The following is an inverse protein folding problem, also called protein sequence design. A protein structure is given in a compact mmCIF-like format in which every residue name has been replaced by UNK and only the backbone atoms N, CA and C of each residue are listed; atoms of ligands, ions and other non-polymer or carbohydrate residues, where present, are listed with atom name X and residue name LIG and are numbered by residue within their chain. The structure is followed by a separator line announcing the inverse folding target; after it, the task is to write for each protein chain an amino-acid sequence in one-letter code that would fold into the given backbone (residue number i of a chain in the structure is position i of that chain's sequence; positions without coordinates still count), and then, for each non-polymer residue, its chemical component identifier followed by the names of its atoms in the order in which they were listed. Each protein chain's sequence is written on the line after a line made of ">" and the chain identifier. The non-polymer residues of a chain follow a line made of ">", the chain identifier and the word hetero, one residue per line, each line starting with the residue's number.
data_IF_491850977602
#
_entry.id   IF_491850977602
#
_cell.length_a   1.000
_cell.length_b   1.000
_cell.length_c   1.000
_cell.angle_alpha   90.00
_cell.angle_beta   90.00
_cell.angle_gamma   90.00
#
_symmetry.space_group_name_H-M   'P 1'
#
loop_
_entity.id
_entity.type
_entity.pdbx_description
1 polymer ?
#
# COMPACT_ATOMS: atom_id res chain seq x y z
N UNK A 1 -5.88 70.20 -37.79
CA UNK A 1 -6.50 69.19 -38.73
C UNK A 1 -6.31 69.43 -39.94
N UNK A 2 -5.80 68.26 -40.39
CA UNK A 2 -5.61 68.16 -42.44
C UNK A 2 -5.77 66.92 -42.35
N UNK A 3 -6.76 66.37 -43.25
CA UNK A 3 -6.89 65.36 -43.22
C UNK A 3 -6.66 64.77 -44.86
N UNK A 4 -5.48 64.29 -44.95
CA UNK A 4 -4.43 63.71 -46.31
C UNK A 4 -3.36 62.45 -45.62
N UNK A 5 -3.88 61.81 -45.23
CA UNK A 5 -3.15 60.23 -45.99
C UNK A 5 -3.49 59.16 -45.40
N UNK A 6 -4.69 58.25 -45.70
CA UNK A 6 -5.20 57.16 -46.28
C UNK A 6 -5.33 56.57 -47.22
N UNK A 7 -4.44 56.84 -47.94
CA UNK A 7 -4.09 56.13 -49.11
C UNK A 7 -2.89 54.78 -49.60
N UNK A 8 -3.43 54.38 -48.38
CA UNK A 8 -2.40 52.81 -48.70
C UNK A 8 -2.84 52.11 -47.99
N UNK A 9 -3.96 51.20 -47.52
CA UNK A 9 -4.57 49.97 -47.50
C UNK A 9 -5.31 49.11 -48.12
N UNK A 10 -4.72 48.84 -49.04
CA UNK A 10 -5.08 47.61 -49.77
C UNK A 10 -5.51 46.40 -48.81
N UNK A 11 -6.62 46.03 -48.59
CA UNK A 11 -6.83 45.07 -47.87
C UNK A 11 -6.90 43.57 -48.79
N UNK A 12 -5.76 42.78 -48.86
CA UNK A 12 -5.18 41.39 -49.29
C UNK A 12 -6.92 41.07 -49.43
N UNK A 13 -7.38 41.33 -50.88
CA UNK A 13 -8.35 39.83 -51.24
C UNK A 13 -7.87 39.03 -51.71
N UNK A 14 -7.11 38.55 -50.95
CA UNK A 14 -6.43 36.67 -51.09
C UNK A 14 -7.31 35.71 -50.39
N UNK A 15 -8.18 35.61 -51.12
CA UNK A 15 -9.20 33.92 -50.64
C UNK A 15 -8.18 32.82 -50.33
N UNK A 16 -8.23 32.67 -49.00
CA UNK A 16 -7.21 31.18 -49.05
C UNK A 16 -6.96 30.86 -49.99
N UNK A 17 -5.54 30.07 -50.19
CA UNK A 17 -5.36 29.30 -51.85
C UNK A 17 -5.94 27.90 -51.61
N UNK A 18 -6.87 27.68 -52.59
CA UNK A 18 -7.83 26.49 -52.47
C UNK A 18 -7.29 25.12 -52.16
N UNK A 19 -6.14 24.80 -52.43
CA UNK A 19 -4.80 23.73 -52.45
C UNK A 19 -4.02 23.71 -50.61
N UNK A 20 -3.90 25.30 -50.26
CA UNK A 20 -4.03 25.11 -48.91
C UNK A 20 -4.91 24.68 -47.69
N UNK A 21 -6.54 25.15 -48.43
CA UNK A 21 -7.46 24.98 -47.84
C UNK A 21 -7.84 23.24 -47.72
N UNK A 22 -7.45 23.01 -48.97
CA UNK A 22 -7.75 21.10 -49.40
C UNK A 22 -6.28 20.29 -48.35
N UNK A 23 -5.74 20.80 -47.97
CA UNK A 23 -4.44 20.15 -47.94
C UNK A 23 -4.57 20.18 -46.01
N UNK A 24 -5.55 21.40 -45.59
CA UNK A 24 -4.87 21.67 -44.20
C UNK A 24 -6.64 20.52 -43.85
N UNK A 25 -7.60 20.25 -44.31
CA UNK A 25 -8.92 19.34 -44.74
C UNK A 25 -8.27 18.04 -44.58
N UNK A 26 -7.73 17.76 -45.12
CA UNK A 26 -6.80 15.81 -45.47
C UNK A 26 -6.17 16.00 -44.07
N UNK A 27 -5.38 16.64 -43.58
CA UNK A 27 -4.79 16.24 -42.49
C UNK A 27 -5.35 16.43 -41.09
N UNK A 28 -6.48 17.35 -41.12
CA UNK A 28 -7.10 16.74 -40.54
C UNK A 28 -8.25 15.55 -40.36
N UNK A 29 -8.68 15.16 -41.04
CA UNK A 29 -9.52 13.88 -41.76
C UNK A 29 -8.06 13.10 -41.17
N UNK A 30 -6.82 12.82 -41.51
CA UNK A 30 -5.96 11.71 -40.90
C UNK A 30 -5.84 12.17 -39.74
N UNK A 31 -5.95 12.65 -38.91
CA UNK A 31 -5.78 13.08 -37.20
C UNK A 31 -7.07 12.49 -36.65
N UNK A 32 -8.10 12.57 -37.49
CA UNK A 32 -9.60 12.25 -36.95
C UNK A 32 -9.36 10.46 -37.14
N UNK A 33 -8.90 9.93 -38.34
CA UNK A 33 -8.51 8.61 -38.57
C UNK A 33 -7.60 7.88 -37.41
N UNK A 34 -6.61 8.30 -37.58
CA UNK A 34 -5.89 7.98 -36.44
C UNK A 34 -6.08 7.56 -34.95
N UNK A 35 -7.18 9.15 -34.72
CA UNK A 35 -7.34 8.88 -33.23
C UNK A 35 -8.44 7.89 -33.21
N UNK A 36 -9.49 7.85 -33.83
CA UNK A 36 -10.49 6.60 -33.99
C UNK A 36 -9.69 5.19 -33.75
N UNK A 37 -8.89 5.11 -34.84
CA UNK A 37 -8.18 3.64 -34.78
C UNK A 37 -7.73 3.34 -33.43
N UNK A 38 -6.77 4.29 -32.52
CA UNK A 38 -6.38 4.38 -31.33
C UNK A 38 -7.68 4.07 -30.45
N UNK A 39 -8.86 4.61 -30.62
CA UNK A 39 -10.00 3.82 -29.82
C UNK A 39 -10.19 2.85 -29.93
N UNK A 40 -10.41 1.94 -31.09
CA UNK A 40 -10.74 1.09 -31.54
C UNK A 40 -9.76 -0.42 -30.89
N UNK A 41 -8.42 0.29 -30.59
CA UNK A 41 -7.40 -1.05 -30.22
C UNK A 41 -8.03 -0.94 -28.98
N UNK A 42 -8.76 0.09 -28.00
CA UNK A 42 -8.99 -0.73 -26.80
C UNK A 42 -10.15 -1.51 -26.43
N UNK A 43 -10.89 -1.27 -27.58
CA UNK A 43 -12.19 -1.61 -27.37
C UNK A 43 -12.14 -3.14 -26.60
N UNK A 44 -11.82 -3.72 -27.06
CA UNK A 44 -11.18 -5.11 -26.98
C UNK A 44 -11.14 -5.61 -25.14
N UNK A 45 -10.11 -4.35 -24.83
CA UNK A 45 -9.66 -4.58 -23.40
C UNK A 45 -11.09 -4.02 -22.56
N UNK A 46 -11.96 -3.60 -22.74
CA UNK A 46 -12.90 -2.60 -22.73
C UNK A 46 -13.91 -3.72 -22.64
N UNK A 47 -14.00 -4.71 -23.55
CA UNK A 47 -15.62 -5.55 -23.64
C UNK A 47 -15.02 -6.89 -22.65
N UNK A 48 -13.49 -7.10 -22.88
CA UNK A 48 -13.07 -7.78 -21.31
C UNK A 48 -13.13 -7.80 -20.04
N UNK A 49 -13.34 -6.28 -19.75
CA UNK A 49 -13.93 -5.57 -18.66
C UNK A 49 -15.54 -5.54 -18.56
N UNK A 50 -16.31 -5.83 -19.21
CA UNK A 50 -17.48 -6.48 -19.04
C UNK A 50 -17.98 -7.81 -18.85
N UNK A 51 -16.71 -8.64 -18.53
CA UNK A 51 -16.68 -10.13 -18.72
C UNK A 51 -16.23 -10.40 -16.98
N UNK A 52 -15.17 -9.56 -16.76
CA UNK A 52 -14.82 -9.54 -15.32
C UNK A 52 -14.15 -7.75 -14.89
N UNK A 53 -14.00 -8.07 -13.69
CA UNK A 53 -13.79 -6.15 -13.50
C UNK A 53 -12.02 -6.32 -14.00
N UNK A 54 -12.08 -5.28 -14.69
CA UNK A 54 -10.50 -4.87 -15.20
C UNK A 54 -9.65 -4.24 -13.98
N UNK A 55 -8.15 -5.31 -14.52
CA UNK A 55 -7.41 -4.62 -13.04
C UNK A 55 -7.25 -2.62 -13.68
N UNK A 56 -6.74 -2.21 -12.12
CA UNK A 56 -6.44 -0.67 -12.32
C UNK A 56 -5.23 -0.80 -13.75
N UNK A 57 -4.38 -1.10 -13.34
CA UNK A 57 -3.72 -1.17 -14.54
C UNK A 57 -3.90 -0.90 -16.32
N UNK A 58 -4.84 -1.87 -16.16
CA UNK A 58 -5.85 -2.12 -17.53
C UNK A 58 -6.70 -0.98 -17.71
N UNK A 59 -7.46 -0.28 -17.00
CA UNK A 59 -8.16 1.10 -16.98
C UNK A 59 -7.57 1.96 -16.79
N UNK A 60 -6.09 2.20 -16.46
CA UNK A 60 -5.26 3.04 -16.47
C UNK A 60 -4.50 3.11 -17.73
N UNK A 61 -3.79 1.90 -18.44
CA UNK A 61 -3.87 2.23 -19.72
C UNK A 61 -4.94 2.84 -20.81
N UNK A 62 -6.36 2.10 -20.86
CA UNK A 62 -7.16 2.72 -21.38
C UNK A 62 -7.44 4.42 -21.32
N UNK A 63 -7.43 4.56 -19.99
CA UNK A 63 -7.07 6.01 -19.91
C UNK A 63 -6.40 7.01 -20.10
N UNK A 64 -5.17 6.09 -20.58
CA UNK A 64 -3.68 7.16 -20.92
C UNK A 64 -4.07 7.18 -22.78
N UNK A 65 -4.50 5.74 -23.18
CA UNK A 65 -4.80 6.17 -24.60
C UNK A 65 -5.96 7.30 -25.21
N UNK A 66 -6.90 7.05 -23.87
CA UNK A 66 -8.04 8.43 -24.31
C UNK A 66 -7.40 9.94 -24.18
N UNK A 67 -6.83 9.52 -23.42
CA UNK A 67 -6.26 11.29 -23.02
C UNK A 67 -5.19 11.30 -24.62
N UNK A 68 -4.51 10.68 -24.75
CA UNK A 68 -3.72 11.24 -25.67
C UNK A 68 -4.15 11.27 -27.14
N UNK A 69 -5.98 10.82 -27.35
CA UNK A 69 -6.62 11.14 -28.38
C UNK A 69 -7.16 12.09 -28.24
N UNK A 70 -7.61 12.62 -27.17
CA UNK A 70 -8.31 14.14 -26.62
C UNK A 70 -7.08 15.75 -27.00
N UNK A 71 -5.98 14.61 -26.81
CA UNK A 71 -4.53 16.00 -26.73
C UNK A 71 -4.45 16.17 -28.58
N UNK A 72 -4.51 15.07 -29.26
CA UNK A 72 -4.02 15.25 -30.84
C UNK A 72 -5.47 16.18 -31.40
N UNK A 73 -6.41 16.09 -30.94
CA UNK A 73 -7.56 16.41 -31.37
C UNK A 73 -7.25 17.79 -30.91
N UNK A 74 -7.19 18.67 -29.82
CA UNK A 74 -7.30 19.88 -29.09
C UNK A 74 -6.56 20.55 -30.22
N UNK A 75 -6.01 20.30 -31.22
CA UNK A 75 -4.94 21.22 -31.97
C UNK A 75 -5.84 21.49 -33.53
N UNK A 76 -6.81 21.72 -33.55
CA UNK A 76 -7.76 22.55 -34.34
C UNK A 76 -8.78 22.49 -34.44
N UNK A 77 -9.60 22.53 -32.99
CA UNK A 77 -11.11 22.28 -32.82
C UNK A 77 -11.54 23.76 -31.87
N UNK A 78 -12.85 24.20 -31.98
CA UNK A 78 -13.65 25.45 -31.25
C UNK A 78 -13.69 25.02 -30.04
N UNK A 79 -14.49 23.64 -29.75
CA UNK A 79 -14.59 22.34 -28.59
C UNK A 79 -13.16 22.76 -27.71
N UNK A 80 -11.99 23.35 -28.04
CA UNK A 80 -10.69 22.94 -27.33
C UNK A 80 -11.26 23.04 -25.77
N UNK A 81 -12.19 23.78 -25.32
CA UNK A 81 -12.04 23.60 -23.65
C UNK A 81 -12.61 22.50 -23.10
N UNK A 82 -13.77 21.79 -24.21
CA UNK A 82 -14.33 20.34 -23.45
C UNK A 82 -13.53 19.53 -23.92
N UNK A 83 -12.39 19.32 -24.80
CA UNK A 83 -11.35 18.57 -24.64
C UNK A 83 -10.39 18.93 -24.06
N UNK A 84 -10.16 19.70 -23.15
CA UNK A 84 -9.12 19.71 -21.99
C UNK A 84 -10.08 19.35 -21.30
N UNK A 85 -11.28 19.52 -21.17
CA UNK A 85 -11.78 18.67 -19.35
C UNK A 85 -11.82 18.00 -19.53
N UNK A 86 -12.13 16.86 -20.90
CA UNK A 86 -11.92 15.43 -20.95
C UNK A 86 -10.46 15.01 -20.22
N UNK A 87 -9.74 15.27 -21.04
CA UNK A 87 -8.49 15.28 -20.62
C UNK A 87 -8.17 15.21 -19.81
N UNK A 88 -8.24 16.32 -18.50
CA UNK A 88 -7.96 16.22 -17.25
C UNK A 88 -8.67 15.16 -16.44
N UNK A 89 -10.22 14.89 -17.04
CA UNK A 89 -10.64 14.16 -15.92
C UNK A 89 -10.11 12.51 -16.25
N UNK A 90 -9.74 12.26 -17.41
CA UNK A 90 -9.20 10.92 -17.56
C UNK A 90 -7.70 11.17 -16.68
N UNK A 91 -7.01 12.11 -16.70
CA UNK A 91 -6.14 11.87 -15.86
C UNK A 91 -6.11 11.46 -14.05
N UNK A 92 -7.14 13.02 -13.98
CA UNK A 92 -7.42 11.93 -12.65
C UNK A 92 -7.80 10.79 -12.36
N UNK A 93 -9.11 9.86 -13.08
CA UNK A 93 -9.24 8.77 -13.21
C UNK A 93 -7.91 8.19 -13.04
N UNK A 94 -7.37 7.96 -13.95
CA UNK A 94 -5.55 6.92 -14.28
C UNK A 94 -4.63 7.69 -12.67
N UNK A 95 -4.27 8.34 -11.87
CA UNK A 95 -4.16 9.17 -10.78
C UNK A 95 -4.67 8.31 -9.87
N UNK A 96 -6.29 7.88 -9.62
CA UNK A 96 -6.42 7.60 -9.02
C UNK A 96 -6.48 5.95 -8.79
N UNK A 97 -6.43 5.32 -10.17
CA UNK A 97 -5.86 4.28 -10.05
C UNK A 97 -4.42 3.61 -9.51
N UNK A 98 -3.96 4.41 -10.37
CA UNK A 98 -2.47 4.30 -9.91
C UNK A 98 -2.38 4.43 -8.32
N UNK A 99 -3.16 5.43 -7.60
CA UNK A 99 -3.17 5.46 -5.70
C UNK A 99 -3.35 4.59 -5.30
N UNK A 100 -4.89 3.70 -5.88
CA UNK A 100 -5.08 2.45 -4.87
C UNK A 100 -4.00 1.17 -5.60
N UNK A 101 -3.35 1.11 -6.58
CA UNK A 101 -2.40 0.18 -6.79
C UNK A 101 -1.09 0.20 -5.83
N UNK A 102 -0.51 1.68 -5.56
CA UNK A 102 0.33 1.60 -5.06
C UNK A 102 -0.15 1.80 -3.36
N UNK A 103 -1.23 2.00 -2.86
CA UNK A 103 -1.23 1.67 -1.78
C UNK A 103 -1.61 0.31 -1.19
N UNK A 104 -2.16 -0.70 -2.40
CA UNK A 104 -2.02 -1.86 -1.75
C UNK A 104 -0.90 -2.92 -2.01
N UNK A 105 0.65 -2.11 -1.78
CA UNK A 105 1.67 -2.67 -1.54
C UNK A 105 2.53 -1.90 -1.34
N UNK A 106 4.01 -2.32 -1.03
CA UNK A 106 4.80 -1.65 0.31
C UNK A 106 4.43 -0.79 1.23
N UNK A 107 4.67 0.38 1.36
CA UNK A 107 4.82 1.16 2.82
C UNK A 107 3.36 2.08 2.88
N UNK A 108 2.17 1.58 1.97
CA UNK A 108 0.83 1.57 1.98
C UNK A 108 0.51 0.48 2.48
N UNK A 109 0.24 -0.34 1.78
CA UNK A 109 -0.02 -2.10 2.61
C UNK A 109 0.13 -2.28 3.98
N UNK A 110 1.69 -1.93 4.37
CA UNK A 110 2.03 -1.77 5.88
C UNK A 110 1.71 -1.19 6.67
N UNK A 111 1.31 0.22 6.16
CA UNK A 111 0.72 0.80 6.87
C UNK A 111 -1.15 0.69 7.47
N UNK A 112 -1.19 0.39 6.32
CA UNK A 112 -3.15 -0.50 6.57
C UNK A 112 -2.85 -1.58 7.40
N UNK A 113 -1.96 -2.38 6.89
CA UNK A 113 -2.07 -3.40 8.05
C UNK A 113 -1.76 -3.07 9.51
N UNK A 114 -0.57 -2.67 9.81
CA UNK A 114 -0.50 -1.70 11.22
C UNK A 114 -2.20 -0.81 11.73
N UNK A 115 -2.35 -0.70 11.43
CA UNK A 115 -3.88 0.17 11.79
C UNK A 115 -5.01 -0.74 11.62
N UNK A 116 -5.14 -1.95 10.85
CA UNK A 116 -5.91 -2.76 11.22
C UNK A 116 -5.62 -3.89 12.49
N UNK A 117 -4.37 -3.52 12.53
CA UNK A 117 -3.96 -4.62 13.81
C UNK A 117 -4.14 -3.87 14.95
N UNK A 118 -4.31 -2.50 15.29
CA UNK A 118 -4.55 -2.19 16.23
C UNK A 118 -5.67 -1.40 16.33
N UNK A 119 -6.50 -1.50 15.32
CA UNK A 119 -8.04 -1.27 15.37
C UNK A 119 -8.47 -2.57 15.98
N UNK A 120 -7.68 -3.95 15.87
CA UNK A 120 -8.61 -5.12 16.60
C UNK A 120 -8.08 -5.19 18.00
N UNK A 121 -6.95 -4.98 18.23
CA UNK A 121 -6.22 -5.29 19.54
C UNK A 121 -6.91 -3.87 20.36
N UNK A 122 -7.21 -2.60 19.78
CA UNK A 122 -8.00 -1.44 20.58
C UNK A 122 -9.41 -1.63 20.74
N UNK A 123 -10.26 -3.05 20.05
CA UNK A 123 -11.39 -3.30 20.73
C UNK A 123 -11.82 -4.45 20.91
N UNK A 124 -10.70 -5.61 20.92
CA UNK A 124 -11.32 -6.66 21.48
C UNK A 124 -10.53 -7.33 22.63
N UNK A 125 -9.66 -6.56 22.93
CA UNK A 125 -8.65 -6.75 24.50
C UNK A 125 -8.87 -5.34 25.50
N UNK A 126 -8.34 -5.82 26.11
CA UNK A 126 -7.67 -4.49 27.44
C UNK A 126 -6.45 -4.56 27.01
N UNK A 127 -6.18 -2.79 26.91
CA UNK A 127 -4.36 -2.62 26.99
C UNK A 127 -3.93 -3.37 28.11
N UNK A 128 -3.50 -4.73 28.35
CA UNK A 128 -2.89 -5.66 29.79
C UNK A 128 -2.07 -6.96 28.65
N UNK A 129 -1.14 -7.52 29.63
CA UNK A 129 -0.58 -8.34 29.16
C UNK A 129 0.31 -8.40 27.87
N UNK A 130 0.36 -9.52 26.79
CA UNK A 130 0.71 -9.03 25.76
C UNK A 130 0.12 -8.26 24.85
N UNK A 131 -1.05 -7.69 25.01
CA UNK A 131 -1.75 -6.81 24.18
C UNK A 131 -0.88 -5.38 24.60
N UNK A 132 -0.87 -5.33 25.76
CA UNK A 132 0.54 -3.79 25.88
C UNK A 132 1.84 -3.85 24.74
N UNK A 133 2.16 -5.60 24.92
CA UNK A 133 3.72 -5.22 23.99
C UNK A 133 3.23 -5.41 22.72
N UNK A 134 1.96 -6.05 21.98
CA UNK A 134 1.65 -6.24 20.66
C UNK A 134 1.32 -4.81 20.03
N UNK A 135 0.87 -3.61 20.86
CA UNK A 135 0.71 -2.64 21.09
C UNK A 135 2.16 -1.31 20.84
N UNK A 136 2.84 -1.92 21.44
CA UNK A 136 3.38 -1.03 21.65
C UNK A 136 4.71 -1.72 20.47
N UNK A 137 4.88 -2.81 19.63
CA UNK A 137 5.50 -3.36 18.76
C UNK A 137 4.88 -1.98 17.69
N UNK A 138 3.82 -2.52 17.77
CA UNK A 138 3.26 -1.06 16.40
C UNK A 138 3.79 -0.24 16.31
N UNK A 139 3.78 1.00 17.56
CA UNK A 139 4.60 2.10 17.81
C UNK A 139 5.41 1.93 17.30
N UNK A 140 6.87 0.82 17.60
CA UNK A 140 8.28 0.65 17.60
C UNK A 140 8.44 0.50 15.74
N UNK A 141 7.15 -0.15 15.13
CA UNK A 141 7.07 -0.24 13.69
C UNK A 141 7.23 1.38 12.89
N UNK A 142 5.92 1.82 13.56
CA UNK A 142 5.61 3.03 13.09
C UNK A 142 6.47 4.23 13.01
N UNK A 143 7.32 4.19 14.18
CA UNK A 143 9.15 4.96 14.50
C UNK A 143 9.75 4.36 13.65
N UNK A 144 10.00 3.13 13.00
CA UNK A 144 11.27 3.04 11.95
C UNK A 144 10.90 3.47 10.98
N UNK A 145 9.28 3.02 10.34
CA UNK A 145 9.13 3.49 9.01
C UNK A 145 9.03 5.06 9.28
N UNK A 146 9.08 6.19 10.14
CA UNK A 146 9.17 7.35 10.34
C UNK A 146 10.52 7.87 11.21
N UNK A 147 11.69 7.39 10.99
CA UNK A 147 12.71 7.53 11.75
C UNK A 147 13.01 8.93 11.97
N UNK A 148 12.72 9.59 10.48
CA UNK A 148 13.23 10.90 10.45
C UNK A 148 12.02 12.24 11.13
N UNK A 149 11.23 11.43 11.16
CA UNK A 149 10.33 12.40 12.89
C UNK A 149 10.83 12.18 14.09
N UNK A 150 11.92 11.12 14.42
CA UNK A 150 12.33 11.09 15.79
C UNK A 150 13.63 11.70 16.07
N UNK A 151 14.06 12.50 16.19
CA UNK A 151 15.52 13.61 15.72
C UNK A 151 15.89 13.12 17.23
N UNK A 152 15.36 12.98 18.04
CA UNK A 152 15.53 12.79 19.55
C UNK A 152 16.03 11.10 19.77
N UNK A 153 15.69 10.47 18.64
CA UNK A 153 16.01 8.84 18.93
C UNK A 153 17.36 8.91 18.76
N UNK A 154 18.62 8.07 19.37
CA UNK A 154 19.76 7.49 18.92
C UNK A 154 20.12 5.97 18.47
N UNK A 155 20.85 6.34 17.85
CA UNK A 155 21.42 4.65 17.73
C UNK A 155 21.21 3.93 18.83
N UNK A 156 21.62 3.92 19.75
CA UNK A 156 21.54 3.46 21.08
C UNK A 156 20.15 2.73 20.83
N UNK A 157 18.90 3.63 20.62
CA UNK A 157 17.39 4.06 20.36
C UNK A 157 17.16 3.01 19.51
N UNK A 158 17.80 2.95 18.65
CA UNK A 158 17.44 2.05 17.41
C UNK A 158 17.51 0.97 17.42
N UNK A 159 18.43 0.53 17.92
CA UNK A 159 19.79 -0.79 18.42
C UNK A 159 18.26 -1.55 19.41
N UNK A 160 17.56 -0.70 20.50
CA UNK A 160 17.03 -1.50 21.64
C UNK A 160 15.62 -1.39 20.92
N UNK A 161 14.86 -0.52 19.81
CA UNK A 161 14.13 -1.37 19.10
C UNK A 161 14.22 -2.46 17.91
N UNK A 162 15.38 -2.45 17.50
CA UNK A 162 15.55 -4.07 16.92
C UNK A 162 15.20 -5.27 17.49
N UNK A 163 15.64 -5.23 19.34
CA UNK A 163 16.00 -6.14 19.95
C UNK A 163 13.81 -6.30 20.68
N UNK A 164 13.75 -4.94 20.75
CA UNK A 164 12.10 -5.31 21.27
C UNK A 164 11.35 -5.92 19.99
N UNK A 165 11.76 -5.29 18.47
CA UNK A 165 10.48 -6.17 17.68
C UNK A 165 10.94 -7.47 17.29
N UNK A 166 12.45 -7.96 17.79
CA UNK A 166 12.17 -9.43 18.36
C UNK A 166 11.70 -10.44 19.02
N UNK A 167 11.71 -10.02 20.56
CA UNK A 167 11.67 -9.96 21.78
C UNK A 167 10.61 -9.68 22.41
N UNK A 168 9.61 -9.13 21.67
CA UNK A 168 8.76 -8.32 22.89
C UNK A 168 7.49 -8.90 22.08
N UNK A 169 6.26 -8.97 22.19
CA UNK A 169 4.65 -9.12 21.45
C UNK A 169 4.15 -10.99 21.65
N UNK A 170 3.19 -10.63 21.31
CA UNK A 170 2.37 -12.33 21.90
C UNK A 170 3.48 -13.46 20.56
N UNK A 171 4.04 -14.56 21.61
CA UNK A 171 4.77 -15.20 20.78
C UNK A 171 6.54 -15.38 20.51
N UNK A 172 6.68 -14.19 21.55
CA UNK A 172 8.07 -13.69 20.96
C UNK A 172 8.87 -13.76 21.97
N UNK A 173 8.61 -14.08 23.08
CA UNK A 173 9.75 -13.98 24.25
C UNK A 173 10.42 -15.02 24.22
N UNK A 174 12.14 -13.97 24.09
CA UNK A 174 13.37 -15.25 23.66
C UNK A 174 14.19 -14.31 25.11
N UNK A 175 15.65 -14.93 24.74
CA UNK A 175 16.42 -14.50 25.59
C UNK A 175 17.48 -14.64 24.84
N UNK A 176 18.33 -13.91 23.73
CA UNK A 176 19.30 -14.08 22.67
C UNK A 176 20.34 -12.62 23.04
N UNK A 177 21.83 -13.09 23.11
CA UNK A 177 22.86 -12.22 23.37
C UNK A 177 22.99 -11.75 24.55
N UNK A 178 22.27 -12.11 25.88
CA UNK A 178 22.10 -11.76 27.23
C UNK A 178 21.35 -10.68 27.45
N UNK A 179 20.32 -10.75 26.21
CA UNK A 179 19.43 -9.57 26.37
C UNK A 179 18.34 -10.15 26.73
N UNK A 180 17.61 -10.44 27.83
CA UNK A 180 16.83 -10.94 29.11
C UNK A 180 15.59 -9.59 29.05
N UNK A 181 14.35 -10.14 30.08
CA UNK A 181 13.43 -9.62 30.78
C UNK A 181 13.68 -7.96 31.63
N UNK A 182 14.95 -8.48 32.05
CA UNK A 182 15.65 -7.60 32.74
C UNK A 182 15.75 -6.37 32.31
N UNK A 183 16.71 -6.46 31.21
CA UNK A 183 16.96 -5.56 30.16
C UNK A 183 15.74 -4.46 29.53
N UNK A 184 14.98 -5.59 29.10
CA UNK A 184 13.52 -4.93 28.19
C UNK A 184 12.70 -4.12 29.53
N UNK A 185 12.84 -4.54 30.81
CA UNK A 185 11.92 -4.22 31.91
C UNK A 185 12.56 -2.42 31.94
N UNK A 186 14.22 -2.35 31.72
CA UNK A 186 15.19 -1.28 32.20
C UNK A 186 14.95 -0.13 30.82
N UNK A 187 15.06 -0.49 29.88
CA UNK A 187 15.02 0.40 28.22
C UNK A 187 13.88 0.58 28.06
N UNK A 188 12.75 -0.21 28.36
CA UNK A 188 11.37 0.05 27.95
C UNK A 188 10.55 2.23 28.24
N UNK A 189 11.07 1.92 29.68
CA UNK A 189 10.92 2.87 30.25
C UNK A 189 11.23 4.78 29.42
N UNK A 190 12.79 4.31 29.12
CA UNK A 190 13.43 5.68 28.40
C UNK A 190 12.89 6.07 27.75
N UNK A 191 12.58 4.35 26.63
CA UNK A 191 12.42 4.60 25.17
C UNK A 191 10.47 4.93 24.82
N UNK A 192 9.86 4.25 25.66
CA UNK A 192 8.40 4.67 25.53
C UNK A 192 8.15 6.58 25.77
N UNK A 193 8.55 6.72 27.09
CA UNK A 193 9.00 8.51 27.14
C UNK A 193 9.72 9.67 25.90
N UNK A 194 10.72 8.98 25.48
CA UNK A 194 11.32 9.54 24.05
C UNK A 194 10.03 9.43 22.67
N UNK A 195 9.42 8.40 22.87
CA UNK A 195 8.43 8.24 21.45
C UNK A 195 7.19 9.33 21.90
N UNK A 196 6.51 9.32 23.01
CA UNK A 196 5.29 9.67 23.64
C UNK A 196 5.52 11.65 23.33
N UNK A 197 6.79 11.58 24.11
CA UNK A 197 6.86 12.97 24.13
C UNK A 197 7.16 13.75 22.42
N UNK A 198 7.55 12.99 21.38
CA UNK A 198 7.97 13.65 20.26
C UNK A 198 7.24 12.65 18.99
N UNK A 199 6.21 11.55 19.31
CA UNK A 199 5.26 11.10 17.92
C UNK A 199 3.99 12.02 17.64
N UNK A 200 4.81 12.50 15.92
CA UNK A 200 3.69 13.31 15.39
C UNK A 200 2.47 13.27 15.81
N UNK A 201 1.70 14.30 15.41
CA UNK A 201 0.30 14.79 15.99
C UNK A 201 -0.56 14.04 14.52
N UNK A 202 -1.48 12.72 14.80
CA UNK A 202 -2.21 12.29 13.46
C UNK A 202 -1.26 10.95 13.58
N UNK A 203 -0.23 10.77 13.58
CA UNK A 203 1.01 9.15 13.77
C UNK A 203 -0.17 8.25 14.41
N UNK A 204 0.20 6.68 13.90
CA UNK A 204 -0.20 5.61 14.82
C UNK A 204 0.39 5.73 15.79
N UNK A 205 1.86 5.66 15.91
CA UNK A 205 2.02 6.23 17.22
C UNK A 205 1.86 6.65 17.79
N UNK A 206 1.07 7.70 17.90
CA UNK A 206 0.83 8.85 18.75
C UNK A 206 -0.19 8.52 19.32
N UNK A 207 -1.25 8.19 18.18
CA UNK A 207 -2.80 7.32 18.90
C UNK A 207 -2.64 6.12 19.63
N UNK A 208 -1.33 5.22 19.58
CA UNK A 208 -1.39 4.11 20.45
C UNK A 208 -0.32 4.78 21.54
N UNK A 209 -0.01 5.50 21.76
CA UNK A 209 1.07 5.65 22.82
C UNK A 209 0.13 6.49 23.33
N UNK A 210 -0.96 7.51 23.57
CA UNK A 210 -1.69 8.03 24.07
C UNK A 210 -2.73 6.90 24.68
N UNK A 211 -3.18 5.93 23.91
CA UNK A 211 -3.83 4.76 24.52
C UNK A 211 -3.43 4.37 25.52
N UNK A 212 -1.87 3.66 25.54
CA UNK A 212 -1.28 3.27 26.55
C UNK A 212 -1.09 4.13 27.44
N UNK A 213 -0.56 5.24 27.46
CA UNK A 213 -0.92 6.05 29.02
C UNK A 213 -2.04 6.50 29.58
N UNK A 214 -3.31 6.61 29.09
CA UNK A 214 -4.47 6.75 29.04
C UNK A 214 -5.07 5.48 29.91
N UNK A 215 -5.16 4.57 29.10
CA UNK A 215 -6.16 3.38 29.74
C UNK A 215 -5.16 2.27 30.01
N UNK A 216 -3.61 2.21 30.64
CA UNK A 216 -2.48 1.35 31.05
C UNK A 216 -1.90 2.04 32.06
N UNK A 217 -1.41 3.15 32.04
CA UNK A 217 -0.66 4.27 32.46
C UNK A 217 0.96 3.15 32.36
N UNK A 218 0.57 3.42 31.20
CA UNK A 218 1.99 3.25 30.49
C UNK A 218 3.14 4.71 30.76
N UNK A 219 4.48 4.43 31.34
CA UNK A 219 5.48 2.86 31.05
C UNK A 219 5.27 2.05 31.87
N UNK A 220 5.17 2.42 32.85
CA UNK A 220 4.75 1.27 34.39
C UNK A 220 4.29 -0.21 34.03
N UNK A 221 2.59 0.18 33.20
CA UNK A 221 2.31 -1.51 32.95
C UNK A 221 3.62 -2.22 31.88
N UNK A 222 3.90 -1.60 31.06
CA UNK A 222 4.70 -2.08 30.21
C UNK A 222 6.50 -2.76 30.80
N UNK A 223 6.72 -2.12 32.14
CA UNK A 223 7.90 -2.64 32.89
C UNK A 223 6.89 -3.42 33.69
N UNK A 224 5.96 -3.38 34.15
CA UNK A 224 5.47 -4.44 35.15
C UNK A 224 5.47 -5.98 34.31
N UNK A 225 4.64 -6.03 32.87
CA UNK A 225 4.85 -6.62 32.02
C UNK A 225 5.81 -7.65 31.67
N UNK A 226 6.92 -6.74 31.21
CA UNK A 226 8.65 -7.50 31.03
C UNK A 226 8.61 -8.32 32.28
N UNK A 227 8.76 -7.37 34.15
CA UNK A 227 9.08 -8.26 34.85
C UNK A 227 8.40 -9.44 34.96
N UNK A 228 6.76 -9.47 35.13
CA UNK A 228 5.91 -10.69 35.48
C UNK A 228 5.26 -11.39 34.43
N UNK A 229 5.43 -11.18 32.89
CA UNK A 229 4.41 -11.18 32.38
C UNK A 229 5.44 -12.25 31.59
N UNK A 230 6.84 -12.39 31.05
CA UNK A 230 7.50 -12.75 30.16
C UNK A 230 7.56 -14.40 29.98
N UNK A 231 6.91 -15.13 30.79
CA UNK A 231 6.45 -16.50 31.10
C UNK A 231 7.75 -17.66 31.52
N UNK A 232 7.64 -18.69 30.52
CA UNK A 232 8.46 -19.24 30.68
C UNK A 232 8.95 -20.36 29.31
N UNK A 233 9.87 -20.63 28.69
CA UNK A 233 9.96 -21.36 27.31
C UNK A 233 8.85 -22.31 26.90
N UNK A 234 8.80 -23.66 28.31
CA UNK A 234 8.11 -24.88 28.32
C UNK A 234 6.66 -23.91 28.01
N UNK A 235 6.58 -23.18 28.55
CA UNK A 235 4.64 -22.99 28.56
C UNK A 235 4.79 -21.89 26.69
N UNK A 236 5.33 -21.68 26.80
CA UNK A 236 5.33 -21.10 25.17
C UNK A 236 5.54 -21.71 24.47
N UNK A 237 6.38 -23.11 24.38
CA UNK A 237 6.22 -23.87 23.44
C UNK A 237 4.92 -24.80 23.37
N UNK A 238 4.50 -24.95 24.44
CA UNK A 238 3.23 -26.31 25.05
C UNK A 238 2.00 -25.10 23.97
N UNK A 239 2.06 -23.82 24.49
CA UNK A 239 1.07 -23.03 23.60
C UNK A 239 0.83 -23.26 22.52
N UNK A 240 2.02 -22.57 21.75
CA UNK A 240 2.04 -22.78 20.10
C UNK A 240 1.88 -24.17 19.74
N UNK A 241 2.42 -25.22 20.18
CA UNK A 241 2.61 -26.31 19.53
C UNK A 241 0.92 -27.37 20.01
N UNK A 242 0.06 -26.27 20.73
CA UNK A 242 -1.41 -26.97 21.04
C UNK A 242 -1.94 -25.56 20.18
N UNK A 243 -1.71 -24.67 19.23
CA UNK A 243 -2.24 -23.85 18.75
C UNK A 243 -2.78 -22.51 19.34
N UNK A 244 -2.34 -22.39 20.84
CA UNK A 244 -3.01 -21.57 22.15
C UNK A 244 -2.21 -19.86 21.89
N UNK A 245 -2.63 -19.36 21.82
CA UNK A 245 -2.02 -17.46 22.35
C UNK A 245 -2.32 -17.06 20.94
N UNK A 246 -1.56 -15.96 20.86
CA UNK A 246 -1.05 -15.14 19.43
C UNK A 246 -0.55 -14.30 18.85
N UNK A 247 0.18 -14.55 18.14
CA UNK A 247 1.56 -13.44 16.84
C UNK A 247 1.48 -12.46 16.64
N UNK A 248 2.81 -11.87 17.26
CA UNK A 248 3.06 -10.61 17.14
C UNK A 248 2.69 -9.57 15.50
N UNK A 249 2.78 -8.73 15.86
CA UNK A 249 2.65 -7.60 14.94
C UNK A 249 3.47 -8.35 13.73
N UNK A 250 4.71 -8.01 14.07
CA UNK A 250 6.25 -7.80 12.60
C UNK A 250 6.06 -9.38 12.91
N UNK A 251 5.84 -10.35 13.37
CA UNK A 251 5.52 -11.81 12.76
C UNK A 251 4.70 -12.28 11.85
N UNK A 252 3.60 -11.38 11.87
CA UNK A 252 2.28 -11.81 11.28
C UNK A 252 2.64 -10.71 9.89
N UNK A 253 3.62 -9.65 10.30
CA UNK A 253 3.80 -9.12 9.19
C UNK A 253 5.33 -9.58 8.32
N UNK A 254 6.03 -10.51 9.04
CA UNK A 254 6.48 -11.52 8.17
C UNK A 254 6.32 -12.34 7.43
N UNK A 255 5.51 -13.20 8.11
CA UNK A 255 4.50 -14.10 7.60
C UNK A 255 3.60 -13.71 6.36
N UNK A 256 3.20 -12.61 6.54
CA UNK A 256 1.91 -11.85 5.21
C UNK A 256 3.09 -11.58 3.97
N UNK A 257 4.19 -10.94 4.38
CA UNK A 257 4.70 -11.01 3.10
C UNK A 257 5.37 -12.22 2.57
N UNK A 258 5.32 -12.90 3.19
CA UNK A 258 5.87 -14.47 3.08
C UNK A 258 4.91 -15.05 1.96
N UNK A 259 3.62 -14.95 2.38
CA UNK A 259 2.39 -15.15 1.87
C UNK A 259 2.01 -14.57 1.08
N UNK A 260 2.23 -13.34 0.41
CA UNK A 260 1.78 -12.43 -0.92
C UNK A 260 3.05 -12.52 -1.44
N UNK A 261 4.03 -13.06 -1.24
CA UNK A 261 5.09 -13.34 -1.93
C UNK A 261 5.33 -14.61 -2.79
N UNK A 262 4.30 -15.56 -2.28
CA UNK A 262 4.39 -16.79 -3.00
C UNK A 262 3.82 -17.08 -4.04
N UNK A 263 3.79 -17.14 -5.18
CA UNK A 263 3.08 -16.89 -6.44
C UNK A 263 1.99 -18.63 -6.45
N UNK A 264 2.26 -19.65 -5.58
CA UNK A 264 1.46 -20.44 -5.50
C UNK A 264 -0.25 -19.98 -4.46
N UNK A 265 0.31 -18.78 -3.67
CA UNK A 265 -0.91 -18.41 -3.08
C UNK A 265 -1.68 -17.09 -3.51
N UNK A 266 -2.96 -17.20 -3.44
CA UNK A 266 -3.88 -16.00 -3.79
C UNK A 266 -4.59 -15.62 -2.05
N UNK A 267 -4.12 -15.04 -1.43
CA UNK A 267 -5.08 -14.79 -0.49
C UNK A 267 -6.30 -14.00 -0.60
N UNK A 268 -7.57 -14.20 -0.04
CA UNK A 268 -8.88 -13.80 -0.06
C UNK A 268 -8.85 -12.40 0.98
N UNK A 269 -9.81 -11.63 0.70
CA UNK A 269 -9.60 -10.36 2.32
C UNK A 269 -9.78 -11.05 3.41
N UNK A 270 -10.75 -11.84 3.36
CA UNK A 270 -10.89 -12.94 4.58
C UNK A 270 -9.66 -13.38 5.29
N UNK A 271 -8.93 -14.24 3.96
CA UNK A 271 -7.85 -14.77 4.88
C UNK A 271 -6.68 -13.38 4.80
N UNK A 272 -6.23 -12.71 4.22
CA UNK A 272 -5.64 -11.09 4.97
C UNK A 272 -5.90 -10.55 5.96
N UNK A 273 -7.09 -10.53 6.38
CA UNK A 273 -7.40 -10.07 7.78
C UNK A 273 -7.21 -11.51 8.79
N UNK A 274 -7.04 -12.77 8.51
CA UNK A 274 -7.06 -13.45 9.50
C UNK A 274 -5.84 -13.81 10.04
N UNK A 275 -4.60 -13.60 9.48
CA UNK A 275 -3.41 -13.66 8.98
C UNK A 275 -2.89 -12.28 9.74
N UNK A 276 -3.66 -11.01 9.68
CA UNK A 276 -3.36 -9.99 10.78
C UNK A 276 -3.89 -9.66 11.86
N UNK A 277 -4.86 -10.78 12.62
CA UNK A 277 -5.63 -10.61 13.41
C UNK A 277 -6.73 -11.69 14.31
N UNK A 278 -6.50 -12.42 13.30
CA UNK A 278 -6.77 -14.19 13.80
C UNK A 278 -5.74 -14.56 14.61
N UNK A 279 -6.28 -15.64 15.59
CA UNK A 279 -5.66 -16.31 16.54
C UNK A 279 -4.59 -17.38 15.94
N UNK A 280 -3.81 -17.51 16.77
CA UNK A 280 -2.43 -18.82 16.49
C UNK A 280 -3.29 -19.90 15.98
N UNK A 281 -4.40 -20.56 16.20
CA UNK A 281 -4.99 -21.40 15.86
C UNK A 281 -5.53 -21.53 14.18
N UNK A 282 -5.70 -20.28 13.81
CA UNK A 282 -6.92 -19.59 13.18
C UNK A 282 -5.73 -19.59 11.55
N UNK A 283 -4.54 -19.27 12.04
CA UNK A 283 -3.19 -19.20 10.78
C UNK A 283 -2.50 -20.66 11.24
N UNK A 284 -2.89 -21.46 11.87
CA UNK A 284 -2.26 -22.88 11.98
C UNK A 284 -3.21 -23.37 10.86
N UNK A 285 -4.06 -23.08 11.03
CA UNK A 285 -5.36 -23.90 9.65
C UNK A 285 -4.69 -23.52 8.97
N UNK A 286 -4.88 -22.48 8.45
CA UNK A 286 -4.78 -21.53 7.31
C UNK A 286 -2.99 -22.74 6.80
N UNK A 287 -1.75 -22.83 7.55
CA UNK A 287 -0.75 -23.56 7.39
C UNK A 287 -0.73 -24.67 7.12
N UNK A 288 -1.71 -25.12 7.95
CA UNK A 288 -2.20 -26.69 7.77
C UNK A 288 -2.83 -27.12 6.46
N UNK A 289 -3.35 -26.25 6.05
CA UNK A 289 -4.20 -26.48 4.52
C UNK A 289 -3.37 -26.41 3.16
N UNK A 290 -2.61 -25.24 3.40
CA UNK A 290 -1.47 -24.79 2.65
C UNK A 290 -0.55 -25.58 2.21
N UNK A 291 0.38 -25.73 3.37
CA UNK A 291 2.13 -25.70 3.66
C UNK A 291 2.02 -27.14 4.51
N UNK A 292 1.10 -28.05 4.54
CA UNK A 292 0.87 -29.32 5.73
C UNK A 292 1.55 -29.00 7.02
N UNK A 293 1.89 -27.97 7.13
CA UNK A 293 2.68 -27.94 8.73
C UNK A 293 1.94 -26.70 9.59
N UNK A 294 2.14 -26.42 10.94
CA UNK A 294 1.41 -25.80 11.89
C UNK A 294 2.58 -24.20 11.45
N UNK A 295 2.53 -23.00 11.93
CA UNK A 295 2.92 -21.99 12.38
C UNK A 295 4.51 -22.12 12.42
N UNK A 296 4.61 -22.34 13.42
CA UNK A 296 6.29 -22.66 14.18
C UNK A 296 6.78 -23.71 12.98
N UNK A 297 5.84 -24.52 12.54
CA UNK A 297 7.35 -25.60 11.45
C UNK A 297 6.79 -24.82 10.47
N UNK A 298 6.01 -24.15 9.81
CA UNK A 298 6.23 -22.77 8.43
C UNK A 298 7.10 -22.02 8.50
N UNK A 299 7.58 -21.28 10.29
CA UNK A 299 8.64 -20.27 10.89
C UNK A 299 10.14 -21.22 10.63
N UNK A 300 10.11 -22.03 10.66
CA UNK A 300 11.01 -22.54 11.21
C UNK A 300 11.73 -23.70 9.42
N UNK A 301 10.94 -23.10 8.98
CA UNK A 301 11.01 -23.86 7.16
C UNK A 301 11.83 -22.69 6.13
N UNK A 302 12.13 -23.35 4.71
CA UNK A 302 12.52 -21.94 4.18
C UNK A 302 11.75 -21.01 3.42
N UNK A 303 10.51 -20.96 4.11
CA UNK A 303 9.46 -20.17 3.59
C UNK A 303 9.91 -19.30 4.17
N UNK A 304 9.99 -19.19 5.40
CA UNK A 304 10.07 -17.83 6.09
C UNK A 304 11.68 -17.67 6.76
N UNK A 305 12.44 -16.46 6.01
CA UNK A 305 13.91 -16.63 6.10
C UNK A 305 13.94 -15.40 7.26
N UNK A 306 15.37 -15.25 7.56
CA UNK A 306 15.65 -14.99 8.62
C UNK A 306 15.44 -15.10 10.32
N UNK A 307 13.92 -16.06 10.39
CA UNK A 307 13.50 -16.20 11.44
C UNK A 307 13.67 -17.51 11.69
N UNK A 308 13.33 -18.18 12.89
CA UNK A 308 13.26 -19.28 13.03
C UNK A 308 12.92 -19.35 14.68
N UNK A 309 12.21 -20.21 15.23
CA UNK A 309 11.94 -20.92 16.70
C UNK A 309 12.72 -21.59 16.96
N UNK A 310 13.71 -21.54 18.28
CA UNK A 310 14.45 -22.56 18.84
C UNK A 310 14.12 -22.57 20.00
N UNK A 311 13.92 -24.12 20.42
CA UNK A 311 14.15 -24.79 21.38
C UNK A 311 15.19 -26.15 21.87
N UNK A 312 16.02 -25.60 22.54
CA UNK A 312 17.09 -26.76 23.37
C UNK A 312 17.30 -26.66 25.12
N UNK A 313 16.38 -28.16 25.58
CA UNK A 313 16.03 -28.01 26.75
C UNK A 313 17.60 -28.38 27.64
N UNK A 314 18.37 -28.11 27.36
CA UNK A 314 19.67 -28.02 27.94
C UNK A 314 21.12 -26.65 27.05
N UNK A 315 20.42 -26.19 26.71
CA UNK A 315 21.54 -24.63 26.05
C UNK A 315 20.93 -23.91 27.29
N UNK A 316 22.56 -22.99 27.37
CA UNK A 316 22.57 -22.11 28.36
C UNK A 316 21.91 -20.78 27.90
N UNK A 317 21.63 -20.08 28.72
CA UNK A 317 20.81 -18.66 28.81
C UNK A 317 22.09 -17.66 28.02
N UNK A 318 23.22 -18.42 27.45
CA UNK A 318 23.78 -17.12 26.55
C UNK A 318 24.07 -17.44 25.04
N UNK A 319 23.15 -18.76 25.03
CA UNK A 319 22.85 -19.36 23.39
C UNK A 319 21.59 -18.91 22.34
N UNK A 320 20.55 -17.95 22.90
CA UNK A 320 19.30 -17.78 23.00
C UNK A 320 18.75 -18.82 23.01
N UNK A 321 17.00 -18.41 23.42
CA UNK A 321 15.55 -19.20 23.12
C UNK A 321 14.85 -18.34 22.72
N UNK A 322 13.41 -19.64 22.41
CA UNK A 322 12.33 -18.86 21.86
C UNK A 322 12.46 -18.28 20.40
N UNK A 323 11.44 -17.71 20.39
CA UNK A 323 11.47 -16.69 18.67
C UNK A 323 12.82 -15.77 18.40
N UNK A 324 13.63 -16.15 17.41
CA UNK A 324 14.15 -15.64 17.15
C UNK A 324 14.70 -14.96 15.82
N UNK A 325 15.38 -13.97 15.36
CA UNK A 325 15.93 -13.30 14.30
C UNK A 325 17.52 -13.56 13.79
N UNK A 326 17.55 -14.09 12.99
CA UNK A 326 19.45 -14.47 12.32
C UNK A 326 19.94 -13.27 12.34
N UNK A 327 19.91 -12.17 13.62
CA UNK A 327 21.02 -11.24 13.62
C UNK A 327 21.39 -11.39 15.25
N UNK A 328 22.25 -10.72 15.93
CA UNK A 328 22.63 -10.16 17.50
C UNK A 328 22.08 -8.94 17.58
N UNK A 329 21.67 -8.44 16.87
CA UNK A 329 21.07 -7.00 16.74
C UNK A 329 19.59 -6.97 17.17
N UNK A 330 19.10 -8.30 16.96
CA UNK A 330 17.58 -8.01 17.24
C UNK A 330 17.58 -7.65 15.23
N UNK A 331 16.14 -7.32 14.97
CA UNK A 331 15.33 -7.34 13.57
C UNK A 331 15.93 -6.42 13.11
N UNK A 332 16.96 -6.47 12.11
CA UNK A 332 17.74 -5.42 11.96
C UNK A 332 16.77 -4.21 10.82
N UNK A 333 17.15 -2.71 11.32
CA UNK A 333 16.87 -1.96 10.13
C UNK A 333 16.55 -2.14 8.66
N UNK A 334 17.49 -2.90 8.16
CA UNK A 334 17.80 -3.14 6.41
C UNK A 334 16.10 -4.34 6.09
N UNK A 335 16.47 -5.44 7.33
CA UNK A 335 15.51 -6.03 6.94
C UNK A 335 13.51 -5.48 7.12
N UNK A 336 13.74 -4.86 8.23
CA UNK A 336 12.35 -3.89 8.54
C UNK A 336 12.17 -3.09 7.68
N UNK A 337 13.26 -2.63 7.03
CA UNK A 337 13.31 -1.87 5.70
C UNK A 337 12.50 -2.57 4.18
N UNK A 338 13.03 -3.66 4.18
CA UNK A 338 12.66 -4.34 3.10
C UNK A 338 11.55 -4.54 3.09
N UNK A 339 11.14 -5.58 4.39
CA UNK A 339 9.52 -5.75 4.62
C UNK A 339 8.66 -5.01 5.06
N UNK A 340 9.01 -3.58 4.90
CA UNK A 340 7.83 -2.26 5.23
C UNK A 340 7.98 -2.05 3.51
N UNK A 341 8.90 -1.67 2.92
CA UNK A 341 8.95 -0.69 1.47
C UNK A 341 8.16 -1.85 -0.22
N UNK A 342 8.90 -3.03 0.38
CA UNK A 342 9.13 -4.40 -0.59
C UNK A 342 7.69 -5.40 -0.63
N UNK A 343 6.92 -5.02 0.65
CA UNK A 343 5.43 -6.06 0.97
C UNK A 343 4.76 -5.82 -0.31
N UNK A 344 4.70 -7.05 -0.74
CA UNK A 344 3.93 -7.64 -2.36
C UNK A 344 2.12 -7.14 -1.63
N UNK A 345 1.56 -6.93 -3.26
CA UNK A 345 -0.07 -6.74 -3.04
C UNK A 345 -0.61 -7.55 -2.87
N UNK A 346 -1.23 -7.04 -1.52
CA UNK A 346 -2.55 -7.64 -0.83
C UNK A 346 -3.67 -7.37 -1.49
N UNK A 347 -5.08 -7.83 -1.40
CA UNK A 347 -5.86 -8.12 -1.81
C UNK A 347 -6.41 -6.77 -1.89
N UNK A 348 -7.29 -6.53 -3.29
CA UNK A 348 -8.43 -5.16 -2.89
C UNK A 348 -9.25 -5.49 -2.01
N UNK A 349 -9.76 -4.52 -1.41
CA UNK A 349 -11.27 -4.46 -0.34
C UNK A 349 -12.57 -4.49 -1.27
N UNK A 350 -13.46 -4.22 -0.62
CA UNK A 350 -14.79 -4.12 -1.02
C UNK A 350 -14.47 -2.54 -1.87
N UNK A 351 -14.81 -1.56 -1.05
CA UNK A 351 -14.63 -0.44 -1.36
C UNK A 351 -13.38 0.31 -2.39
N UNK A 352 -11.98 -0.53 -2.55
CA UNK A 352 -11.17 -0.19 -3.76
C UNK A 352 -11.55 -0.83 -5.04
N UNK A 353 -12.37 -1.91 -4.89
CA UNK A 353 -13.38 -2.84 -6.06
C UNK A 353 -14.32 -1.41 -6.53
N UNK A 354 -15.58 -1.33 -5.65
CA UNK A 354 -16.16 -0.76 -6.25
C UNK A 354 -15.65 0.69 -6.90
N UNK A 355 -14.78 1.70 -5.92
CA UNK A 355 -14.39 2.46 -6.63
C UNK A 355 -13.50 2.04 -7.97
N UNK A 356 -12.95 1.06 -8.55
CA UNK A 356 -12.15 0.28 -10.09
C UNK A 356 -13.68 0.31 -10.51
N UNK A 357 -14.62 -0.52 -10.22
CA UNK A 357 -15.78 -0.51 -11.05
C UNK A 357 -16.19 1.11 -11.27
N UNK A 358 -16.43 2.20 -10.34
CA UNK A 358 -17.28 2.91 -10.51
C UNK A 358 -16.27 4.18 -11.67
N UNK A 359 -14.47 3.81 -11.69
CA UNK A 359 -13.69 4.43 -12.74
C UNK A 359 -13.90 3.70 -13.87
N UNK A 360 -13.63 2.40 -13.74
CA UNK A 360 -14.17 1.55 -15.21
C UNK A 360 -15.11 1.81 -16.36
N UNK A 361 -16.70 2.34 -15.09
CA UNK A 361 -17.64 2.59 -15.93
C UNK A 361 -17.68 4.04 -16.57
N UNK A 362 -16.99 5.16 -16.05
CA UNK A 362 -16.64 6.63 -16.36
C UNK A 362 -15.43 6.37 -17.46
N UNK A 363 -14.68 5.39 -17.86
CA UNK A 363 -13.67 5.22 -18.82
C UNK A 363 -14.24 4.56 -20.00
N UNK A 364 -15.47 3.68 -19.92
CA UNK A 364 -16.34 3.59 -20.38
C UNK A 364 -17.29 4.82 -21.45
N UNK A 365 -17.81 5.18 -20.41
CA UNK A 365 -18.72 6.53 -21.22
C UNK A 365 -17.94 7.40 -21.98
N UNK A 366 -16.64 7.87 -21.30
CA UNK A 366 -15.58 8.66 -22.02
C UNK A 366 -15.30 7.45 -23.13
N UNK A 367 -14.56 6.64 -23.87
CA UNK A 367 -14.81 5.97 -24.76
C UNK A 367 -16.17 6.40 -26.04
N UNK A 368 -17.16 6.14 -25.25
CA UNK A 368 -18.39 6.01 -26.19
C UNK A 368 -18.13 7.84 -26.50
N UNK A 369 -18.35 9.06 -25.39
CA UNK A 369 -18.31 10.34 -25.67
C UNK A 369 -17.15 10.43 -26.73
N UNK A 370 -16.02 10.11 -26.77
CA UNK A 370 -14.84 10.27 -27.30
C UNK A 370 -15.60 9.89 -29.17
N UNK A 371 -15.98 8.76 -29.11
CA UNK A 371 -15.91 8.08 -30.47
C UNK A 371 -17.09 8.75 -30.84
N UNK A 372 -18.29 9.56 -30.29
CA UNK A 372 -19.47 10.20 -31.13
C UNK A 372 -18.80 11.52 -31.27
N UNK A 373 -17.68 11.93 -30.80
CA UNK A 373 -16.73 13.83 -31.08
C UNK A 373 -16.42 13.53 -31.73
N UNK A 374 -15.68 12.03 -32.35
CA UNK A 374 -14.87 12.05 -33.76
C UNK A 374 -15.59 11.98 -34.60
N UNK A 375 -16.77 11.35 -34.45
CA UNK A 375 -17.95 11.27 -35.62
C UNK A 375 -18.42 12.46 -36.58
N UNK A 376 -18.69 13.26 -35.03
CA UNK A 376 -18.88 14.85 -35.41
C UNK A 376 -17.91 15.28 -35.99
N UNK A 377 -16.91 15.61 -35.79
CA UNK A 377 -15.63 16.32 -36.06
C UNK A 377 -15.38 15.76 -37.61
N UNK A 378 -15.41 14.32 -37.84
CA UNK A 378 -15.16 13.67 -39.12
C UNK A 378 -16.41 14.34 -39.88
N UNK A 379 -17.70 14.61 -39.77
CA UNK A 379 -19.15 15.01 -40.32
C UNK A 379 -18.94 16.32 -41.06
N UNK A 380 -18.20 17.10 -40.00
CA UNK A 380 -17.89 18.59 -39.97
C UNK A 380 -17.10 18.44 -41.43
N UNK A 381 -15.62 18.23 -41.01
CA UNK A 381 -14.75 18.42 -41.74
C UNK A 381 -15.42 17.83 -43.44
N UNK A 382 -16.02 16.51 -43.46
CA UNK A 382 -16.66 16.46 -44.60
C UNK A 382 -17.12 16.92 -45.22
N UNK A 383 -18.44 18.03 -44.44
CA UNK A 383 -19.32 18.60 -44.79
C UNK A 383 -18.30 19.82 -45.76
N UNK A 384 -17.48 20.42 -45.24
CA UNK A 384 -16.45 21.82 -45.29
C UNK A 384 -15.98 21.25 -46.59
N UNK A 385 -15.30 20.01 -46.95
CA UNK A 385 -15.17 19.55 -48.29
C UNK A 385 -15.63 19.46 -48.85
N UNK A 386 -16.77 18.58 -48.46
CA UNK A 386 -18.33 18.83 -49.98
C UNK A 386 -18.72 20.27 -50.81
N UNK A 387 -18.34 21.48 -49.41
CA UNK A 387 -18.62 22.57 -50.20
C UNK A 387 -17.73 23.65 -50.17
N UNK A 388 -16.71 23.35 -50.67
CA UNK A 388 -15.34 24.22 -51.33
C UNK A 388 -15.21 23.27 -52.63
#
# INVERSE_FOLDING_TARGET
>A
MNVSNLSGISIPNSSPDKTIVTQDIEARLAAIDNAQAKLNQTDTAILESDMQPASAETLAMIAAQQKQVVVTMVSGNPEQAIAIALAQSIEAYSARLEAIDQQTKGLGAFSDAMEIMWKDISQTSPLTGTALEDAFQLVLMDVLIHSEDYPSLTSDDFETIQRFLECSGSGMHGSHEGYDQDEFARDVTSLFNKIYLNAPEGSLARSIVDSLDADSNCPQALVEQFNNGWGNLDGWKYDWENGVGDVSPILRMAILSSLLGDPSIELSSEEYNMILTGSLSDIDGYMQVHFQMNTIGYINSDHLQGWNFHWEENESTGTGYGMNFWSSEGVTFDYFEDLAEQLPSRPLTDEEIEEINRIGDQVKMLQQTLKYWLSICRDEQMAIARNI
#
